data_IF_734169579343
#
_entry.id   IF_734169579343
#
_cell.length_a   1.000
_cell.length_b   1.000
_cell.length_c   1.000
_cell.angle_alpha   90.00
_cell.angle_beta   90.00
_cell.angle_gamma   90.00
#
_symmetry.space_group_name_H-M   'P 1'
#
loop_
_entity.id
_entity.type
_entity.pdbx_description
1 polymer ?
#
# COMPACT_ATOMS: atom_id res chain seq x y z
N UNK A 1 -36.65 -8.64 77.96
CA UNK A 1 -35.86 -9.50 76.85
C UNK A 1 -36.80 -8.24 75.73
N UNK A 2 -35.86 -7.98 74.81
CA UNK A 2 -35.87 -6.99 74.09
C UNK A 2 -35.37 -7.45 72.92
N UNK A 3 -35.48 -8.10 72.03
CA UNK A 3 -35.30 -8.13 70.57
C UNK A 3 -35.49 -6.90 69.38
N UNK A 4 -34.00 -6.19 69.31
CA UNK A 4 -33.64 -5.43 68.11
C UNK A 4 -33.89 -6.17 66.85
N UNK A 5 -34.66 -6.39 66.30
CA UNK A 5 -34.15 -7.27 64.76
C UNK A 5 -33.78 -5.60 63.48
N UNK A 6 -32.32 -6.09 63.23
CA UNK A 6 -31.45 -5.36 62.06
C UNK A 6 -32.21 -5.28 61.00
N UNK A 7 -32.72 -5.05 59.95
CA UNK A 7 -33.06 -5.80 58.49
C UNK A 7 -32.52 -4.91 57.79
N UNK A 8 -31.17 -5.69 56.84
CA UNK A 8 -30.49 -5.36 56.03
C UNK A 8 -30.75 -4.97 54.62
N UNK A 9 -31.34 -4.05 53.99
CA UNK A 9 -31.31 -4.30 52.66
C UNK A 9 -31.20 -4.78 51.28
N UNK A 10 -30.73 -5.64 51.01
CA UNK A 10 -30.81 -6.87 49.34
C UNK A 10 -31.05 -5.53 48.38
N UNK A 11 -30.15 -4.60 48.12
CA UNK A 11 -29.85 -3.96 46.96
C UNK A 11 -29.41 -4.73 45.24
N UNK A 12 -30.84 -5.28 44.72
CA UNK A 12 -30.98 -5.68 44.09
C UNK A 12 -30.50 -4.91 42.66
N UNK A 13 -29.37 -4.78 42.07
CA UNK A 13 -28.71 -4.21 41.16
C UNK A 13 -28.28 -4.88 39.63
N UNK A 14 -29.40 -5.65 39.00
CA UNK A 14 -29.20 -5.93 37.63
C UNK A 14 -29.03 -5.00 36.84
N UNK A 15 -27.58 -4.11 37.01
CA UNK A 15 -27.06 -4.09 35.60
C UNK A 15 -26.44 -4.74 34.60
N UNK A 16 -27.13 -4.73 33.48
CA UNK A 16 -26.18 -4.84 32.38
C UNK A 16 -25.31 -4.09 32.23
N UNK A 17 -23.91 -4.96 32.40
CA UNK A 17 -23.04 -4.68 32.14
C UNK A 17 -22.80 -4.29 30.38
N UNK A 18 -22.88 -3.45 29.89
CA UNK A 18 -22.80 -2.73 28.44
C UNK A 18 -21.80 -3.05 28.35
N UNK A 19 -20.77 -3.40 27.64
CA UNK A 19 -19.56 -3.79 27.52
C UNK A 19 -18.61 -2.60 26.95
N UNK A 20 -18.13 -1.79 27.83
CA UNK A 20 -17.27 -0.94 27.48
C UNK A 20 -16.36 -0.99 26.59
N UNK A 21 -16.73 -0.76 25.29
CA UNK A 21 -15.78 -0.89 24.65
C UNK A 21 -14.44 0.34 24.96
N UNK A 22 -13.11 -0.22 25.37
CA UNK A 22 -12.39 0.80 25.87
C UNK A 22 -11.49 1.22 24.27
N UNK A 23 -12.18 2.31 24.67
CA UNK A 23 -12.11 3.80 23.57
C UNK A 23 -10.52 3.98 23.73
N UNK A 24 -9.77 2.84 22.83
CA UNK A 24 -8.23 3.50 23.04
C UNK A 24 -8.13 5.14 22.19
N UNK A 25 -7.29 5.79 23.40
CA UNK A 25 -7.02 7.16 22.64
C UNK A 25 -5.86 7.01 21.57
N UNK A 26 -6.70 6.99 20.75
CA UNK A 26 -6.17 7.40 19.31
C UNK A 26 -5.75 8.71 18.74
N UNK A 27 -5.13 9.47 18.09
CA UNK A 27 -5.05 10.72 17.73
C UNK A 27 -5.62 10.93 17.31
N UNK A 28 -6.04 10.64 15.94
CA UNK A 28 -7.03 10.32 15.08
C UNK A 28 -8.56 9.56 14.76
N UNK A 29 -9.59 9.06 14.03
CA UNK A 29 -10.26 8.31 14.00
C UNK A 29 -10.98 8.18 12.77
N UNK A 30 -11.55 7.61 12.30
CA UNK A 30 -12.08 7.01 10.87
C UNK A 30 -13.51 7.36 11.20
N UNK A 31 -14.19 8.47 10.67
CA UNK A 31 -15.70 9.34 11.18
C UNK A 31 -16.81 8.74 10.42
N UNK A 32 -16.35 8.55 9.40
CA UNK A 32 -17.29 8.72 7.56
C UNK A 32 -16.64 7.50 6.56
N UNK A 33 -16.90 6.70 5.72
CA UNK A 33 -16.45 5.67 4.47
C UNK A 33 -17.92 6.20 3.78
N UNK A 34 -17.36 6.42 2.55
CA UNK A 34 -18.53 6.90 1.48
C UNK A 34 -18.14 6.34 0.09
N UNK A 35 -18.97 5.32 -0.83
CA UNK A 35 -18.18 5.10 -1.82
C UNK A 35 -18.91 5.83 -2.88
N UNK A 36 -18.73 6.12 -3.94
CA UNK A 36 -19.78 6.60 -5.27
C UNK A 36 -18.95 5.56 -6.34
N UNK A 37 -19.35 5.49 -7.11
CA UNK A 37 -19.65 4.43 -8.39
C UNK A 37 -19.81 5.42 -9.24
N UNK A 38 -18.87 5.49 -10.51
CA UNK A 38 -19.37 6.12 -11.82
C UNK A 38 -18.36 5.31 -12.79
N UNK A 39 -19.69 4.38 -13.02
CA UNK A 39 -19.58 3.72 -14.42
C UNK A 39 -18.31 2.76 -14.17
N UNK A 40 -17.29 2.36 -14.44
CA UNK A 40 -16.19 1.79 -14.20
C UNK A 40 -15.54 2.34 -13.22
N UNK A 41 -15.24 3.63 -12.50
CA UNK A 41 -14.75 4.38 -11.82
C UNK A 41 -15.52 4.23 -10.31
N UNK A 42 -14.71 4.11 -9.18
CA UNK A 42 -15.13 3.61 -7.74
C UNK A 42 -14.72 4.82 -6.87
N UNK A 43 -14.88 5.51 -6.12
CA UNK A 43 -13.99 6.95 -5.72
C UNK A 43 -14.39 6.15 -4.27
N UNK A 44 -14.03 5.74 -3.14
CA UNK A 44 -13.98 5.84 -1.84
C UNK A 44 -13.83 6.69 -0.97
N UNK A 45 -14.36 7.71 -0.49
CA UNK A 45 -14.11 8.70 0.51
C UNK A 45 -14.25 8.15 1.99
N UNK A 46 -12.74 8.72 2.66
CA UNK A 46 -13.11 8.39 4.34
C UNK A 46 -12.87 9.96 4.84
N UNK A 47 -13.22 10.15 5.99
CA UNK A 47 -13.54 11.29 6.82
C UNK A 47 -12.76 11.20 7.81
N UNK A 48 -11.69 11.79 8.56
CA UNK A 48 -11.01 11.17 9.06
C UNK A 48 -11.09 12.93 10.50
N UNK A 49 -11.18 12.53 11.66
CA UNK A 49 -11.69 13.24 12.53
C UNK A 49 -10.75 14.75 12.52
N UNK A 50 -9.39 13.97 12.54
CA UNK A 50 -7.84 15.78 11.93
C UNK A 50 -7.73 15.28 10.58
N UNK A 51 -7.22 16.59 9.83
CA UNK A 51 -6.29 16.30 8.90
C UNK A 51 -5.27 15.29 9.37
N UNK A 52 -4.83 14.71 7.32
CA UNK A 52 -3.68 14.02 7.73
C UNK A 52 -2.51 14.20 6.79
N UNK A 53 -1.24 14.80 7.38
CA UNK A 53 -0.45 15.09 6.78
C UNK A 53 0.64 14.11 5.23
N UNK A 54 0.24 12.96 5.41
CA UNK A 54 0.76 12.30 4.29
C UNK A 54 -0.40 11.16 3.83
N UNK A 55 -0.57 10.43 2.82
CA UNK A 55 -1.26 9.27 2.55
C UNK A 55 -1.16 8.53 3.51
N UNK A 56 -2.01 7.74 3.57
CA UNK A 56 -1.56 6.17 4.63
C UNK A 56 -1.22 5.23 3.42
N UNK A 57 -0.01 4.39 4.07
CA UNK A 57 1.05 3.53 3.21
C UNK A 57 -0.61 2.15 3.07
N UNK A 58 0.22 1.70 1.81
CA UNK A 58 -1.07 1.04 0.90
C UNK A 58 -0.06 -0.75 0.46
N UNK A 59 -0.78 -1.50 0.37
CA UNK A 59 -0.21 -2.80 -0.65
C UNK A 59 -1.37 -3.47 -1.23
N UNK A 60 -1.12 -3.90 -2.04
CA UNK A 60 -2.26 -5.16 -3.00
C UNK A 60 -1.65 -6.00 -2.94
N UNK A 61 -2.42 -7.44 -2.92
CA UNK A 61 -2.58 -8.58 -3.03
C UNK A 61 -3.25 -9.11 -3.87
N UNK A 62 -2.62 -9.82 -5.06
CA UNK A 62 -3.68 -10.31 -6.49
C UNK A 62 -4.07 -11.55 -5.67
N UNK A 63 -3.98 -11.96 -5.03
CA UNK A 63 -4.41 -13.78 -4.68
C UNK A 63 -5.02 -13.78 -3.27
N UNK A 64 -6.23 -13.48 -3.15
CA UNK A 64 -7.03 -12.65 -3.52
C UNK A 64 -6.93 -11.18 -3.56
N UNK A 65 -7.79 -10.98 -4.71
CA UNK A 65 -7.43 -9.67 -5.24
C UNK A 65 -7.78 -8.59 -3.94
N UNK A 66 -7.02 -7.89 -3.27
CA UNK A 66 -7.14 -6.64 -2.41
C UNK A 66 -6.14 -5.50 -1.87
N UNK A 67 -6.52 -4.80 -1.71
CA UNK A 67 -6.22 -3.72 -1.07
C UNK A 67 -5.59 -3.46 0.15
N UNK A 68 -4.71 -2.95 1.00
CA UNK A 68 -4.59 -2.55 2.58
C UNK A 68 -4.81 -1.48 2.25
N UNK A 69 -4.68 -0.15 3.36
CA UNK A 69 -4.42 0.64 3.56
C UNK A 69 -3.79 1.18 5.65
N UNK A 70 -2.97 1.41 5.50
CA UNK A 70 -2.94 1.23 7.30
C UNK A 70 -2.75 2.73 7.74
N UNK A 71 -3.35 2.93 8.86
CA UNK A 71 -3.92 4.55 9.06
C UNK A 71 -2.65 4.12 10.63
N UNK A 72 -1.88 4.82 10.73
CA UNK A 72 -0.78 4.59 12.29
C UNK A 72 -1.71 5.90 13.21
N UNK A 73 -1.63 5.52 14.50
CA UNK A 73 -2.47 6.11 15.29
C UNK A 73 -3.85 7.04 14.90
N UNK A 74 -4.80 6.22 14.29
CA UNK A 74 -6.20 6.12 13.73
C UNK A 74 -6.67 4.85 14.25
N UNK A 75 -8.25 5.32 14.63
CA UNK A 75 -8.98 4.41 15.34
C UNK A 75 -10.56 4.40 14.37
N UNK A 76 -10.91 3.32 14.67
CA UNK A 76 -12.38 2.60 14.20
C UNK A 76 -13.32 3.77 14.50
N UNK A 77 -13.73 4.79 13.99
CA UNK A 77 -14.88 5.28 14.43
C UNK A 77 -16.44 5.47 13.87
N UNK A 78 -16.37 4.53 13.08
CA UNK A 78 -17.47 4.25 11.89
C UNK A 78 -18.64 2.99 12.75
N UNK A 79 -17.95 2.86 14.31
CA UNK A 79 -19.13 2.28 14.54
C UNK A 79 -19.04 0.23 14.00
N UNK A 80 -18.62 0.30 12.90
CA UNK A 80 -18.41 -0.94 12.07
C UNK A 80 -17.35 -1.58 11.59
N UNK A 81 -16.89 -2.78 11.43
CA UNK A 81 -15.53 -3.30 10.74
C UNK A 81 -15.81 -3.71 9.63
N UNK A 82 -16.94 -3.99 8.92
CA UNK A 82 -17.32 -4.72 7.22
C UNK A 82 -18.31 -3.47 6.99
N UNK A 83 -17.87 -2.99 5.89
CA UNK A 83 -19.46 -2.23 4.29
C UNK A 83 -19.15 -3.56 3.67
N UNK A 84 -20.20 -3.97 2.91
CA UNK A 84 -20.56 -4.18 1.44
C UNK A 84 -21.32 -3.65 1.15
N UNK A 85 -20.05 -3.64 -0.37
CA UNK A 85 -20.49 -2.64 -1.22
C UNK A 85 -20.57 -2.30 -2.45
N UNK A 86 -20.09 -3.68 -3.08
CA UNK A 86 -20.78 -4.51 -4.56
C UNK A 86 -20.53 -3.42 -5.77
N UNK A 87 -19.72 -2.22 -5.90
CA UNK A 87 -19.17 -1.28 -6.83
C UNK A 87 -18.29 -1.20 -7.58
N UNK A 88 -19.04 -1.68 -8.92
CA UNK A 88 -17.86 -1.60 -9.92
C UNK A 88 -16.33 -3.39 -9.49
N UNK A 89 -15.78 -3.13 -9.16
CA UNK A 89 -14.62 -3.94 -9.21
C UNK A 89 -14.02 -3.86 -7.78
N UNK A 90 -15.14 -3.01 -6.68
CA UNK A 90 -14.72 -3.01 -5.24
C UNK A 90 -15.81 -3.99 -4.49
N UNK A 91 -15.91 -4.79 -4.19
CA UNK A 91 -16.64 -6.15 -3.29
C UNK A 91 -17.21 -5.53 -1.95
N UNK A 92 -16.28 -5.00 -0.90
CA UNK A 92 -16.56 -4.69 0.40
C UNK A 92 -15.11 -4.14 0.81
N UNK A 93 -15.45 -3.29 2.03
CA UNK A 93 -14.17 -2.65 2.55
C UNK A 93 -14.53 -3.21 4.33
N UNK A 94 -12.93 -3.84 4.80
CA UNK A 94 -12.80 -4.61 6.22
C UNK A 94 -12.22 -3.17 6.83
N UNK A 95 -12.21 -2.83 7.88
CA UNK A 95 -11.64 -2.02 9.00
C UNK A 95 -11.50 -2.65 10.16
N UNK A 96 -10.09 -2.97 10.31
CA UNK A 96 -9.50 -3.90 11.25
C UNK A 96 -8.24 -3.15 12.51
N UNK A 97 -9.05 -2.81 13.45
CA UNK A 97 -7.86 -2.04 14.21
C UNK A 97 -7.74 -3.25 15.41
N UNK A 98 -5.59 -2.72 15.54
CA UNK A 98 -5.42 -3.37 16.03
C UNK A 98 -4.30 -2.45 17.21
N UNK A 99 -4.20 -1.93 18.72
CA UNK A 99 -3.57 -0.87 19.31
C UNK A 99 -3.80 0.24 18.30
N UNK A 100 -2.66 1.02 18.10
CA UNK A 100 -2.65 1.89 17.66
C UNK A 100 -2.99 2.16 16.36
N UNK A 101 -2.71 1.03 15.76
CA UNK A 101 -3.00 0.75 13.68
C UNK A 101 -4.39 0.60 12.94
N UNK A 102 -4.90 0.92 12.05
CA UNK A 102 -6.14 0.17 11.68
C UNK A 102 -6.01 -0.12 10.35
N UNK A 103 -6.23 -1.01 10.07
CA UNK A 103 -5.73 -1.06 8.42
C UNK A 103 -7.43 -1.35 8.04
N UNK A 104 -7.62 -0.78 6.87
CA UNK A 104 -8.51 -0.36 5.87
C UNK A 104 -8.33 -1.72 4.73
N UNK A 105 -8.73 -2.85 4.41
CA UNK A 105 -8.71 -3.72 3.39
C UNK A 105 -9.79 -3.34 2.48
N UNK A 106 -9.77 -2.96 1.45
CA UNK A 106 -10.68 -3.29 -0.18
C UNK A 106 -10.71 -4.60 -0.27
N UNK A 107 -11.73 -5.28 -0.49
CA UNK A 107 -11.76 -6.99 -1.09
C UNK A 107 -11.85 -6.59 -2.64
N UNK A 108 -11.46 -6.79 -3.46
CA UNK A 108 -11.75 -6.52 -5.18
C UNK A 108 -12.14 -7.68 -5.50
N UNK A 109 -12.84 -7.76 -6.74
CA UNK A 109 -13.09 -8.14 -7.59
C UNK A 109 -11.98 -8.86 -8.63
N UNK A 110 -11.15 -8.58 -8.71
CA UNK A 110 -10.10 -8.40 -9.94
C UNK A 110 -9.14 -7.36 -9.65
N UNK A 111 -7.57 -7.37 -9.86
CA UNK A 111 -6.70 -6.62 -9.63
C UNK A 111 -7.09 -5.84 -10.31
N UNK A 112 -6.92 -3.80 -9.69
CA UNK A 112 -7.05 -2.85 -10.84
C UNK A 112 -6.26 -1.88 -9.73
N UNK A 113 -5.88 -1.12 -10.49
CA UNK A 113 -5.11 0.40 -9.90
C UNK A 113 -5.19 1.23 -9.52
N UNK A 114 -5.14 1.60 -8.47
CA UNK A 114 -5.88 2.87 -7.32
C UNK A 114 -5.14 3.87 -7.16
N UNK A 115 -5.39 5.11 -7.04
CA UNK A 115 -5.12 6.35 -6.39
C UNK A 115 -5.45 6.78 -5.14
N UNK A 116 -4.67 6.88 -4.53
CA UNK A 116 -4.70 7.77 -3.02
C UNK A 116 -4.79 9.57 -3.25
N UNK A 117 -5.28 10.08 -2.53
CA UNK A 117 -5.13 11.67 -2.73
C UNK A 117 -5.74 12.09 -1.45
N UNK A 118 -4.86 12.78 -0.72
CA UNK A 118 -6.23 13.85 0.50
C UNK A 118 -6.07 14.82 0.67
N UNK A 119 -6.90 15.44 0.93
CA UNK A 119 -7.84 16.58 1.20
C UNK A 119 -8.18 17.13 2.67
N UNK A 120 -7.26 17.73 3.53
CA UNK A 120 -7.47 17.79 4.56
C UNK A 120 -7.71 16.84 5.40
N UNK A 121 -8.50 16.40 6.07
CA UNK A 121 -9.52 15.53 6.69
C UNK A 121 -10.35 14.20 5.92
N UNK A 122 -10.08 14.28 4.26
CA UNK A 122 -10.27 13.82 3.63
C UNK A 122 -9.52 12.82 2.55
N UNK A 123 -9.39 11.46 2.75
CA UNK A 123 -8.84 10.54 2.26
C UNK A 123 -10.07 10.34 1.02
N UNK A 124 -9.23 9.93 -0.49
CA UNK A 124 -9.88 9.62 -1.80
C UNK A 124 -9.25 8.86 -2.14
N UNK A 125 -9.80 7.45 -2.49
CA UNK A 125 -9.37 6.57 -2.82
C UNK A 125 -9.76 6.11 -4.28
N UNK A 126 -9.83 6.02 -5.53
CA UNK A 126 -10.22 6.08 -6.45
C UNK A 126 -9.46 4.96 -7.19
N UNK A 127 -10.46 4.19 -7.18
CA UNK A 127 -10.27 2.63 -8.33
C UNK A 127 -11.07 2.37 -9.00
N UNK A 128 -10.09 2.85 -10.41
CA UNK A 128 -10.97 2.36 -11.76
C UNK A 128 -9.53 1.27 -12.71
N UNK A 129 -10.22 0.55 -14.02
CA UNK A 129 -9.79 0.04 -14.41
C UNK A 129 -8.75 0.97 -15.16
N UNK A 130 -7.81 1.09 -15.84
CA UNK A 130 -6.79 1.83 -16.50
C UNK A 130 -7.22 1.86 -17.83
N UNK A 131 -8.16 3.10 -17.90
CA UNK A 131 -8.33 3.75 -19.47
C UNK A 131 -7.32 4.59 -18.93
N UNK A 132 -6.59 4.65 -20.21
CA UNK A 132 -5.81 6.42 -20.26
C UNK A 132 -6.57 6.96 -20.60
N UNK A 133 -6.79 7.66 -19.66
CA UNK A 133 -7.13 9.33 -19.67
C UNK A 133 -5.94 10.22 -19.44
N UNK A 134 -5.69 11.40 -20.21
CA UNK A 134 -4.64 11.79 -20.12
C UNK A 134 -5.37 12.87 -19.17
N UNK A 135 -4.60 13.18 -17.99
CA UNK A 135 -4.85 14.70 -17.42
C UNK A 135 -3.83 15.89 -17.99
N UNK A 136 -3.98 17.13 -18.39
CA UNK A 136 -2.77 17.99 -18.65
C UNK A 136 -2.50 18.51 -17.15
N UNK A 137 -1.34 17.95 -17.09
CA UNK A 137 -1.09 18.88 -16.20
C UNK A 137 0.14 20.54 -17.14
N UNK A 138 -0.50 21.69 -16.21
CA UNK A 138 -0.71 22.98 -16.92
C UNK A 138 1.31 23.58 -16.61
N UNK A 139 1.69 23.36 -17.13
CA UNK A 139 3.05 24.23 -17.02
C UNK A 139 3.47 25.24 -16.35
N UNK A 140 3.87 25.43 -15.22
CA UNK A 140 4.56 26.97 -15.02
C UNK A 140 5.99 26.47 -14.41
N UNK A 141 6.74 27.00 -15.76
CA UNK A 141 7.85 27.32 -16.29
C UNK A 141 9.03 28.08 -14.79
N UNK A 142 9.90 27.31 -14.79
CA UNK A 142 11.04 28.08 -14.37
C UNK A 142 12.50 27.87 -15.14
N UNK A 143 12.93 28.17 -15.54
CA UNK A 143 13.88 27.94 -17.06
C UNK A 143 15.31 28.43 -16.33
N UNK A 144 16.50 27.55 -16.81
CA UNK A 144 17.72 27.98 -17.03
C UNK A 144 18.57 26.81 -17.95
N UNK A 145 18.79 27.07 -19.11
CA UNK A 145 19.84 27.01 -20.36
C UNK A 145 20.67 26.39 -19.86
N UNK A 146 20.96 25.01 -20.70
CA UNK A 146 21.87 24.88 -21.90
C UNK A 146 21.98 23.63 -22.36
N UNK A 147 21.55 23.99 -24.58
CA UNK A 147 22.11 23.19 -25.11
C UNK A 147 21.49 21.45 -25.18
N UNK A 148 21.01 21.66 -26.34
CA UNK A 148 20.64 20.24 -27.63
C UNK A 148 20.00 19.16 -27.49
N UNK A 149 19.27 19.04 -28.80
CA UNK A 149 18.09 17.85 -28.66
C UNK A 149 18.37 16.74 -28.57
N UNK A 150 18.19 15.67 -27.49
CA UNK A 150 18.31 14.25 -28.53
C UNK A 150 16.92 13.99 -27.90
N UNK A 151 16.45 13.38 -29.22
CA UNK A 151 14.32 13.88 -29.40
C UNK A 151 13.93 12.93 -27.80
N UNK A 152 13.36 13.55 -27.29
CA UNK A 152 12.51 13.29 -25.98
C UNK A 152 11.62 12.17 -26.43
N UNK A 153 12.07 10.90 -26.18
CA UNK A 153 11.79 9.41 -26.32
C UNK A 153 10.87 9.42 -25.14
N UNK A 154 9.44 9.31 -25.53
CA UNK A 154 8.73 8.80 -24.41
C UNK A 154 8.18 7.91 -23.63
N UNK A 155 9.59 7.89 -22.95
CA UNK A 155 10.36 6.81 -22.16
C UNK A 155 11.43 6.86 -21.06
N UNK A 156 11.53 8.29 -21.29
CA UNK A 156 12.90 9.02 -20.21
C UNK A 156 12.22 9.01 -18.90
N UNK A 157 10.83 9.43 -18.67
CA UNK A 157 9.80 8.88 -17.12
C UNK A 157 10.03 7.56 -16.49
N UNK A 158 9.97 6.43 -17.45
CA UNK A 158 10.15 5.53 -16.81
C UNK A 158 11.57 4.50 -16.97
N UNK A 159 12.27 5.11 -16.41
CA UNK A 159 14.08 4.67 -16.35
C UNK A 159 14.39 4.69 -14.69
N UNK A 160 14.68 2.62 -14.83
CA UNK A 160 15.38 3.17 -13.19
C UNK A 160 16.37 3.83 -12.99
N UNK A 161 15.93 4.32 -11.71
CA UNK A 161 17.14 5.53 -11.30
C UNK A 161 18.19 4.59 -10.09
N UNK A 162 18.09 3.71 -9.52
CA UNK A 162 19.02 2.74 -8.79
C UNK A 162 18.35 1.57 -8.42
N UNK A 163 19.29 0.27 -8.37
CA UNK A 163 19.52 -0.65 -7.51
C UNK A 163 19.82 -1.13 -6.11
N UNK A 164 19.64 -1.17 -5.37
CA UNK A 164 20.21 -1.04 -4.40
C UNK A 164 19.82 -2.48 -3.32
N UNK A 165 20.45 -3.35 -2.97
CA UNK A 165 20.57 -4.35 -2.01
C UNK A 165 21.27 -3.94 -0.75
N UNK A 166 20.55 -4.70 0.37
CA UNK A 166 20.81 -4.40 1.52
C UNK A 166 20.23 -5.36 2.78
N UNK A 167 21.11 -5.83 3.25
CA UNK A 167 21.25 -7.20 4.26
C UNK A 167 20.40 -6.69 5.59
N UNK A 168 19.06 -7.33 6.05
CA UNK A 168 18.59 -6.42 6.94
C UNK A 168 19.34 -7.47 8.42
N UNK A 169 18.35 -7.45 9.59
CA UNK A 169 19.14 -7.72 11.09
C UNK A 169 18.77 -8.75 11.74
N UNK A 170 17.86 -9.76 10.73
CA UNK A 170 17.03 -11.19 11.23
C UNK A 170 17.91 -12.03 9.50
N UNK A 171 18.66 -10.73 8.91
CA UNK A 171 19.46 -11.66 7.87
C UNK A 171 18.71 -11.91 6.36
N UNK A 172 17.04 -11.64 6.12
CA UNK A 172 16.96 -10.82 5.06
C UNK A 172 17.82 -10.27 4.07
N UNK A 173 17.14 -10.48 2.84
CA UNK A 173 17.39 -9.83 1.79
C UNK A 173 16.11 -8.82 1.49
N UNK A 174 16.71 -7.17 1.37
CA UNK A 174 16.34 -5.94 1.27
C UNK A 174 16.55 -5.52 -0.17
N UNK A 175 15.57 -5.81 -1.61
CA UNK A 175 16.00 -5.21 -2.81
C UNK A 175 15.38 -4.14 -2.69
N UNK A 176 15.95 -2.83 -3.14
CA UNK A 176 15.46 -1.35 -3.54
C UNK A 176 15.06 -1.02 -4.78
N UNK A 177 14.49 -0.74 -5.09
CA UNK A 177 14.49 -0.32 -6.70
C UNK A 177 13.99 1.33 -6.73
N UNK A 178 14.51 1.98 -7.39
CA UNK A 178 14.45 3.60 -7.40
C UNK A 178 13.57 3.59 -8.65
N UNK A 179 12.55 3.60 -8.96
CA UNK A 179 11.93 3.94 -10.43
C UNK A 179 12.24 5.40 -10.99
N UNK A 180 11.91 5.71 -11.97
CA UNK A 180 11.71 6.66 -12.76
C UNK A 180 10.24 7.61 -12.55
N UNK A 181 9.27 6.65 -11.97
CA UNK A 181 7.56 7.25 -12.19
C UNK A 181 7.14 6.19 -11.70
N UNK A 182 5.96 6.16 -10.80
CA UNK A 182 5.67 5.36 -9.59
C UNK A 182 4.46 4.59 -10.81
N UNK A 183 4.11 5.13 -11.43
CA UNK A 183 3.40 4.62 -12.24
C UNK A 183 3.52 2.57 -13.45
N UNK A 184 4.95 2.79 -13.37
CA UNK A 184 5.75 1.79 -13.57
C UNK A 184 5.43 0.51 -13.51
N UNK A 185 4.76 -0.13 -14.17
CA UNK A 185 3.94 -1.81 -13.70
C UNK A 185 4.88 -3.04 -13.41
N UNK A 186 4.88 -3.19 -12.03
CA UNK A 186 5.87 -4.55 -11.92
C UNK A 186 4.62 -5.59 -11.80
N UNK A 187 5.71 -6.62 -12.13
CA UNK A 187 5.03 -7.72 -12.48
C UNK A 187 6.27 -9.13 -11.60
N UNK A 188 6.07 -9.78 -10.58
CA UNK A 188 6.72 -10.69 -9.79
C UNK A 188 6.18 -11.80 -10.13
N UNK A 189 7.39 -12.87 -10.18
CA UNK A 189 6.96 -14.46 -10.91
C UNK A 189 8.12 -15.25 -10.13
N UNK A 190 7.81 -16.27 -9.97
CA UNK A 190 8.63 -17.44 -8.77
C UNK A 190 9.02 -18.25 -10.60
N UNK A 191 10.16 -18.26 -10.91
CA UNK A 191 10.50 -19.15 -12.11
C UNK A 191 11.62 -20.32 -11.33
N UNK A 192 11.13 -21.44 -11.37
CA UNK A 192 11.94 -22.67 -10.78
C UNK A 192 12.47 -21.80 -9.20
N UNK A 193 13.89 -22.20 -9.05
CA UNK A 193 14.66 -21.35 -7.81
C UNK A 193 14.15 -20.35 -7.94
N UNK A 194 14.49 -19.16 -9.03
CA UNK A 194 14.80 -17.92 -8.74
C UNK A 194 13.34 -16.85 -8.60
N UNK A 195 13.04 -15.50 -7.98
CA UNK A 195 12.36 -14.53 -8.40
C UNK A 195 12.66 -13.81 -9.82
N UNK A 196 11.61 -13.86 -10.37
CA UNK A 196 11.80 -12.71 -11.75
C UNK A 196 10.73 -11.69 -11.52
N UNK A 197 11.48 -10.62 -11.48
CA UNK A 197 11.06 -8.98 -11.66
C UNK A 197 10.56 -8.68 -13.00
N UNK A 198 9.41 -8.29 -13.68
CA UNK A 198 9.58 -7.27 -14.83
C UNK A 198 8.62 -6.36 -14.26
N UNK A 199 9.73 -5.23 -14.58
CA UNK A 199 9.37 -3.77 -14.95
C UNK A 199 9.04 -3.35 -16.16
N UNK A 200 7.81 -3.17 -16.46
CA UNK A 200 6.90 -2.78 -17.69
C UNK A 200 7.63 -1.42 -18.30
N UNK A 201 7.71 -1.35 -19.56
CA UNK A 201 7.84 -0.45 -20.58
C UNK A 201 9.08 0.35 -19.42
N UNK A 202 10.31 -0.25 -18.89
CA UNK A 202 10.65 0.58 -18.37
C UNK A 202 11.96 0.30 -19.25
N UNK A 203 13.21 1.31 -18.45
CA UNK A 203 14.62 1.59 -19.53
C UNK A 203 15.58 1.05 -18.27
N UNK A 204 16.58 0.59 -18.63
CA UNK A 204 17.87 -0.04 -17.28
C UNK A 204 18.80 0.88 -18.12
N UNK A 205 19.73 1.87 -17.06
CA UNK A 205 20.83 2.67 -17.72
C UNK A 205 21.83 1.75 -17.92
N UNK A 206 23.09 2.05 -18.75
CA UNK A 206 24.10 0.93 -18.45
C UNK A 206 24.56 1.00 -17.21
N UNK A 207 25.29 1.51 -16.41
CA UNK A 207 25.66 1.59 -15.24
C UNK A 207 24.89 0.08 -14.72
N UNK A 208 23.37 0.06 -14.87
CA UNK A 208 22.74 -0.50 -13.67
C UNK A 208 22.54 -1.90 -15.12
N UNK A 209 23.18 -2.39 -15.83
CA UNK A 209 22.86 -3.52 -16.40
C UNK A 209 24.20 -4.20 -16.40
N UNK A 210 23.89 -4.81 -14.87
CA UNK A 210 25.22 -5.91 -14.15
C UNK A 210 24.54 -6.61 -12.99
N UNK A 211 25.76 -7.40 -12.96
CA UNK A 211 24.74 -8.59 -11.34
C UNK A 211 25.79 -7.62 -10.49
N UNK A 212 24.60 -7.94 -9.48
CA UNK A 212 25.35 -7.75 -8.20
C UNK A 212 25.62 -9.24 -7.46
N UNK A 213 26.67 -9.39 -6.94
CA UNK A 213 26.87 -11.14 -6.17
C UNK A 213 26.48 -10.17 -4.81
N UNK A 214 26.17 -10.91 -3.90
CA UNK A 214 25.62 -10.75 -2.81
C UNK A 214 26.05 -12.10 -1.52
N UNK A 215 26.51 -13.07 -1.89
CA UNK A 215 27.00 -14.29 -1.14
C UNK A 215 27.19 -13.79 0.05
N UNK A 216 28.13 -12.99 -0.16
CA UNK A 216 28.72 -12.77 1.28
C UNK A 216 27.84 -11.77 2.59
N UNK A 217 27.22 -11.67 1.82
CA UNK A 217 26.05 -10.80 2.94
C UNK A 217 24.89 -11.51 3.55
N UNK A 218 25.54 -12.90 3.90
CA UNK A 218 24.85 -13.88 4.65
C UNK A 218 23.52 -14.02 5.09
N UNK A 219 22.76 -13.70 3.68
CA UNK A 219 21.30 -13.96 3.16
C UNK A 219 21.12 -14.69 2.50
N UNK A 220 19.53 -15.13 2.41
CA UNK A 220 19.42 -16.42 1.22
C UNK A 220 19.81 -16.46 0.18
N UNK A 221 19.92 -14.58 -0.52
CA UNK A 221 20.35 -14.23 -1.91
C UNK A 221 21.92 -14.48 -2.00
N UNK A 222 21.79 -15.03 -3.02
CA UNK A 222 23.16 -15.33 -3.94
C UNK A 222 23.41 -14.47 -4.73
N UNK A 223 22.52 -14.11 -5.53
CA UNK A 223 22.63 -13.05 -7.19
C UNK A 223 21.38 -12.67 -7.50
N UNK A 224 21.71 -10.70 -8.17
CA UNK A 224 20.39 -10.05 -8.24
C UNK A 224 21.21 -9.86 -9.86
N UNK A 225 20.73 -10.09 -11.11
CA UNK A 225 20.53 -10.26 -12.33
C UNK A 225 19.74 -9.47 -12.99
N UNK A 226 20.21 -7.82 -13.64
CA UNK A 226 19.09 -7.15 -14.19
C UNK A 226 19.70 -6.61 -15.31
N UNK A 227 18.74 -6.88 -16.25
CA UNK A 227 18.95 -6.99 -17.50
C UNK A 227 17.55 -6.52 -18.49
N UNK A 228 17.85 -5.73 -19.71
CA UNK A 228 16.90 -5.27 -20.83
C UNK A 228 15.89 -6.23 -21.87
N UNK A 229 14.57 -6.67 -21.75
CA UNK A 229 14.68 -7.63 -22.45
C UNK A 229 12.95 -7.35 -23.08
N UNK A 230 12.90 -6.99 -24.16
CA UNK A 230 12.42 -6.89 -24.95
C UNK A 230 11.32 -5.03 -25.43
N UNK A 231 12.18 -3.95 -24.42
CA UNK A 231 11.79 -2.68 -23.98
C UNK A 231 11.18 -3.01 -22.45
N UNK A 232 11.01 -3.97 -21.72
CA UNK A 232 11.10 -3.86 -20.47
C UNK A 232 12.43 -4.90 -19.87
N UNK A 233 12.39 -4.06 -18.02
CA UNK A 233 13.65 -4.51 -17.33
C UNK A 233 13.10 -5.93 -16.79
N UNK A 234 13.83 -6.99 -17.08
CA UNK A 234 13.89 -8.09 -16.13
C UNK A 234 14.85 -8.29 -15.17
N UNK A 235 14.31 -8.07 -13.74
CA UNK A 235 15.49 -8.85 -12.91
C UNK A 235 14.97 -9.80 -12.47
N UNK A 236 16.43 -10.78 -12.64
CA UNK A 236 15.63 -12.03 -11.54
C UNK A 236 17.18 -11.84 -10.19
N UNK A 237 16.16 -12.56 -9.46
CA UNK A 237 16.90 -12.65 -8.07
C UNK A 237 16.95 -14.02 -7.82
N UNK A 238 18.12 -15.23 -7.69
CA UNK A 238 18.33 -16.09 -7.32
C UNK A 238 18.78 -16.48 -5.38
N UNK A 239 17.72 -16.67 -4.74
CA UNK A 239 17.77 -17.35 -3.57
C UNK A 239 18.14 -18.74 -3.68
N UNK A 240 18.64 -19.14 -2.37
CA UNK A 240 18.87 -20.43 -2.19
C UNK A 240 18.10 -20.78 -1.00
N UNK A 241 17.97 -22.33 -0.56
CA UNK A 241 17.46 -22.81 0.18
C UNK A 241 15.75 -22.58 0.54
N UNK A 242 14.83 -22.49 1.63
CA UNK A 242 13.72 -21.79 1.90
C UNK A 242 13.00 -20.42 2.00
N UNK A 243 12.83 -19.99 1.35
CA UNK A 243 12.36 -18.57 1.11
C UNK A 243 11.33 -17.91 1.30
N UNK A 244 11.03 -17.45 1.34
CA UNK A 244 9.40 -16.78 1.05
C UNK A 244 9.84 -15.00 0.69
N UNK A 245 9.35 -14.61 -0.15
CA UNK A 245 9.04 -13.04 -0.74
C UNK A 245 8.11 -12.68 -0.17
N UNK A 246 8.08 -10.88 -0.09
CA UNK A 246 7.12 -9.86 -0.32
C UNK A 246 7.99 -8.78 -0.75
N UNK A 247 6.78 -8.20 -1.63
CA UNK A 247 7.03 -6.91 -2.09
C UNK A 247 5.95 -5.83 -2.11
N UNK A 248 6.74 -4.43 -2.09
CA UNK A 248 6.06 -3.68 -1.73
C UNK A 248 6.19 -2.41 -2.65
N UNK A 249 5.58 -1.50 -3.38
CA UNK A 249 5.42 -0.82 -4.35
C UNK A 249 5.00 0.79 -3.45
N UNK A 250 6.26 1.87 -2.90
CA UNK A 250 5.77 3.45 -1.97
C UNK A 250 6.14 4.34 -3.09
N UNK A 251 5.27 4.93 -3.76
CA UNK A 251 5.71 6.04 -4.52
C UNK A 251 6.86 5.62 -5.57
N UNK A 252 7.67 6.24 -5.90
CA UNK A 252 8.97 5.94 -6.55
C UNK A 252 9.98 4.46 -6.26
N UNK A 253 9.37 3.34 -5.28
CA UNK A 253 10.30 2.98 -5.05
C UNK A 253 9.43 1.51 -4.32
#
# INVERSE_FOLDING_TARGET
MCATSILFPVAGHGATEAATAEKVIVGNSIEALQVNQNGSEVVVRLTMQKPMSAPPPSFSVMTPARIAFDFMDTGNGLGRSVQSLDAGDLRSANIVQVGDRTRLVLNLNRSVPYETRLDGKYVFITVSPAETAARPASAAAFSSFNSEPVAATAGADRTIRDINFRRGANGEARIIVDLGSPDTAIDIRRKGANLVVDLMKANLPEPLRRRLDVTDFGTPVTSVVSQEQGGNVQMTISPQGLWEHNAYQSDNQ
#
